data_IF_987359770639
#
_entry.id   IF_987359770639
#
_cell.length_a   1.000
_cell.length_b   1.000
_cell.length_c   1.000
_cell.angle_alpha   90.00
_cell.angle_beta   90.00
_cell.angle_gamma   90.00
#
_symmetry.space_group_name_H-M   'P 1'
#
loop_
_entity.id
_entity.type
_entity.pdbx_description
1 polymer ?
#
# COMPACT_ATOMS: atom_id res chain seq x y z
N UNK A 1 -12.18 -16.15 -5.22
CA UNK A 1 -11.36 -17.11 -6.55
C UNK A 1 -9.76 -17.71 -6.17
N UNK A 2 -9.19 -18.56 -5.28
CA UNK A 2 -7.83 -18.19 -5.24
C UNK A 2 -7.42 -19.68 -4.82
N UNK A 3 -7.50 -20.78 -5.54
CA UNK A 3 -7.02 -22.43 -5.18
C UNK A 3 -6.61 -22.94 -6.33
N UNK A 4 -5.93 -22.30 -7.20
CA UNK A 4 -5.42 -23.14 -8.14
C UNK A 4 -4.23 -22.48 -8.04
N UNK A 5 -3.56 -23.15 -7.74
CA UNK A 5 -1.68 -23.30 -7.70
C UNK A 5 -2.01 -24.00 -8.12
N UNK A 6 -0.94 -23.43 -9.23
CA UNK A 6 -0.31 -24.81 -10.41
C UNK A 6 1.19 -25.79 -9.64
N UNK A 7 0.83 -26.72 -9.15
CA UNK A 7 1.48 -27.81 -8.56
C UNK A 7 2.30 -28.80 -9.12
N UNK A 8 2.88 -28.30 -10.62
CA UNK A 8 3.82 -28.94 -11.50
C UNK A 8 3.96 -27.73 -12.71
N UNK A 9 5.06 -27.08 -12.57
CA UNK A 9 5.47 -26.56 -14.28
C UNK A 9 6.47 -27.39 -14.73
N UNK A 10 6.47 -27.18 -16.07
CA UNK A 10 7.83 -27.84 -16.85
C UNK A 10 8.32 -26.83 -17.10
N UNK A 11 9.97 -27.08 -16.81
CA UNK A 11 11.42 -25.92 -16.97
C UNK A 11 11.67 -26.46 -17.67
N UNK A 12 12.58 -26.06 -19.26
CA UNK A 12 13.87 -26.65 -19.87
C UNK A 12 14.75 -26.13 -19.22
N UNK A 13 15.83 -27.64 -19.38
CA UNK A 13 16.85 -27.54 -18.50
C UNK A 13 17.74 -26.15 -18.92
N UNK A 14 17.82 -25.49 -20.14
CA UNK A 14 17.95 -23.84 -20.53
C UNK A 14 17.61 -22.73 -19.39
N UNK A 15 16.44 -23.23 -19.27
CA UNK A 15 15.65 -22.36 -18.53
C UNK A 15 16.09 -22.30 -16.64
N UNK A 16 16.14 -23.50 -16.16
CA UNK A 16 16.07 -23.50 -15.45
C UNK A 16 18.02 -23.61 -14.80
N UNK A 17 18.95 -23.57 -15.76
CA UNK A 17 20.44 -22.62 -15.39
C UNK A 17 20.78 -21.20 -15.85
N UNK A 18 19.85 -20.57 -16.44
CA UNK A 18 19.52 -19.16 -16.26
C UNK A 18 19.31 -18.48 -14.95
N UNK A 19 17.77 -19.61 -14.66
CA UNK A 19 17.44 -19.12 -12.82
C UNK A 19 18.51 -19.39 -11.59
N UNK A 20 19.42 -20.43 -11.96
CA UNK A 20 20.01 -20.79 -10.88
C UNK A 20 21.24 -18.97 -10.69
N UNK A 21 21.56 -19.28 -11.90
CA UNK A 21 22.74 -17.95 -12.22
C UNK A 21 21.88 -16.64 -11.64
N UNK A 22 20.88 -16.29 -12.08
CA UNK A 22 20.49 -14.98 -11.10
C UNK A 22 20.29 -15.56 -9.70
N UNK A 23 19.73 -16.30 -9.39
CA UNK A 23 19.14 -16.65 -7.84
C UNK A 23 20.65 -17.05 -7.06
N UNK A 24 21.98 -17.49 -7.49
CA UNK A 24 23.14 -17.58 -7.09
C UNK A 24 23.38 -16.69 -6.44
N UNK A 25 23.94 -16.62 -4.62
CA UNK A 25 24.03 -15.22 -4.29
C UNK A 25 25.54 -14.47 -4.53
N UNK A 26 26.28 -15.22 -5.65
CA UNK A 26 27.47 -14.65 -6.02
C UNK A 26 27.53 -13.36 -6.92
N UNK A 27 26.15 -13.61 -8.01
CA UNK A 27 26.73 -12.25 -9.76
C UNK A 27 26.44 -10.70 -9.12
N UNK A 28 26.63 -10.36 -7.74
CA UNK A 28 27.55 -9.01 -7.90
C UNK A 28 28.36 -9.01 -7.06
N UNK A 29 29.45 -9.64 -7.27
CA UNK A 29 31.01 -9.53 -6.71
C UNK A 29 31.16 -9.73 -8.23
N UNK A 30 31.65 -8.73 -8.94
CA UNK A 30 33.07 -8.20 -9.73
C UNK A 30 32.14 -7.57 -10.89
N UNK A 31 31.77 -6.37 -10.32
CA UNK A 31 32.80 -4.66 -11.33
C UNK A 31 33.14 -4.17 -10.41
N UNK A 32 34.59 -3.20 -10.66
CA UNK A 32 35.27 -2.20 -9.73
C UNK A 32 34.23 -0.78 -9.68
N UNK A 33 33.86 -0.83 -8.51
CA UNK A 33 33.70 0.96 -8.24
C UNK A 33 34.53 1.61 -7.94
N UNK A 34 35.00 2.75 -8.25
CA UNK A 34 36.53 3.42 -8.16
C UNK A 34 36.37 3.68 -6.83
N UNK A 35 37.69 3.30 -6.24
CA UNK A 35 37.80 3.82 -4.83
C UNK A 35 37.67 5.32 -3.94
N UNK A 36 37.00 5.59 -3.47
CA UNK A 36 37.40 6.97 -2.39
C UNK A 36 37.11 6.10 -0.83
N UNK A 37 38.20 6.13 -0.48
CA UNK A 37 38.73 6.21 0.92
C UNK A 37 37.99 7.35 1.73
N UNK A 38 37.52 6.82 2.99
CA UNK A 38 37.85 7.92 4.06
C UNK A 38 37.43 6.75 5.42
N UNK A 39 38.95 6.80 6.24
CA UNK A 39 38.67 6.38 7.58
C UNK A 39 37.39 6.23 8.56
N UNK A 40 36.97 5.70 9.70
CA UNK A 40 36.24 5.54 10.25
C UNK A 40 36.84 6.04 11.85
N UNK A 41 36.38 7.42 12.18
CA UNK A 41 36.70 8.30 13.26
C UNK A 41 35.49 8.14 14.22
N UNK A 42 35.52 7.34 15.28
CA UNK A 42 34.14 7.77 16.18
C UNK A 42 34.41 8.76 17.24
N UNK A 43 34.53 10.03 17.07
CA UNK A 43 34.37 10.85 17.97
C UNK A 43 34.44 12.77 17.36
N UNK A 44 33.16 12.87 17.38
CA UNK A 44 32.29 13.73 17.56
C UNK A 44 30.83 13.66 17.50
N UNK A 45 30.21 14.60 18.37
CA UNK A 45 28.55 14.68 18.39
C UNK A 45 28.44 16.43 17.64
N UNK A 46 27.88 16.11 16.26
CA UNK A 46 27.59 17.51 15.52
C UNK A 46 26.25 17.73 16.37
N UNK A 47 26.09 19.19 16.72
CA UNK A 47 24.77 19.82 17.43
C UNK A 47 24.02 19.98 16.23
N UNK A 48 22.47 19.87 16.62
CA UNK A 48 21.57 19.34 15.69
C UNK A 48 21.70 20.47 14.97
N UNK A 49 21.56 20.29 13.25
CA UNK A 49 21.68 21.12 12.23
C UNK A 49 20.09 21.64 12.02
N UNK A 50 20.23 23.07 12.61
CA UNK A 50 19.42 23.83 12.14
C UNK A 50 18.84 23.83 10.47
N UNK A 51 17.87 23.50 10.39
CA UNK A 51 17.33 22.91 8.77
C UNK A 51 17.34 24.63 8.42
N UNK A 52 17.64 25.37 8.02
CA UNK A 52 17.65 26.97 7.08
C UNK A 52 16.49 26.77 5.82
N UNK A 53 15.08 26.84 5.91
CA UNK A 53 14.46 26.49 5.19
C UNK A 53 15.00 26.94 3.40
N UNK A 54 15.46 25.86 2.59
CA UNK A 54 15.83 26.14 1.42
C UNK A 54 14.86 26.59 0.63
N UNK A 55 15.37 28.53 0.21
CA UNK A 55 15.42 29.05 -0.20
C UNK A 55 14.15 28.86 -2.03
N UNK A 56 13.17 29.16 -2.13
CA UNK A 56 12.91 29.08 -3.42
C UNK A 56 13.29 29.29 -4.80
N UNK A 57 13.57 28.15 -5.27
CA UNK A 57 14.73 28.15 -6.09
C UNK A 57 13.58 27.58 -7.27
N UNK A 58 13.64 28.36 -8.30
CA UNK A 58 12.29 27.71 -9.22
C UNK A 58 12.34 26.44 -10.25
N UNK A 59 11.48 25.95 -10.07
CA UNK A 59 11.23 24.76 -10.47
C UNK A 59 11.16 24.67 -11.96
N UNK A 60 12.32 24.77 -12.58
CA UNK A 60 11.81 24.89 -14.71
C UNK A 60 10.96 23.85 -14.99
N UNK A 61 9.64 24.23 -15.60
CA UNK A 61 8.80 22.86 -15.92
C UNK A 61 9.31 22.05 -16.79
N UNK A 62 9.39 20.83 -17.26
CA UNK A 62 9.77 19.93 -17.75
C UNK A 62 8.95 19.96 -19.08
N UNK A 63 9.29 20.08 -20.12
CA UNK A 63 8.58 19.59 -21.25
C UNK A 63 7.54 18.83 -21.19
N UNK A 64 6.27 19.54 -22.48
CA UNK A 64 4.84 19.10 -22.79
C UNK A 64 4.95 17.60 -22.54
N UNK A 65 5.11 16.41 -21.49
CA UNK A 65 4.36 14.66 -21.86
C UNK A 65 2.83 14.86 -22.39
N UNK A 66 2.86 15.09 -23.24
CA UNK A 66 1.30 14.68 -24.02
C UNK A 66 0.97 13.19 -23.45
N UNK A 67 0.44 13.33 -22.31
CA UNK A 67 -0.08 12.51 -21.57
C UNK A 67 -1.12 12.46 -21.94
N UNK A 68 -1.74 11.40 -22.65
CA UNK A 68 -3.56 11.02 -23.40
C UNK A 68 -4.10 10.60 -22.14
N UNK A 69 -4.69 11.41 -21.76
CA UNK A 69 -5.15 10.89 -20.39
C UNK A 69 -6.82 10.33 -21.11
N UNK A 70 -6.55 8.88 -21.21
CA UNK A 70 -7.76 8.11 -21.66
C UNK A 70 -8.77 8.61 -19.99
N UNK A 71 -9.93 9.83 -20.36
CA UNK A 71 -10.42 10.30 -19.40
C UNK A 71 -11.67 9.04 -18.56
N UNK A 72 -11.13 9.15 -17.53
CA UNK A 72 -12.04 8.39 -17.05
C UNK A 72 -13.40 8.41 -16.77
N UNK A 73 -14.69 7.39 -16.87
CA UNK A 73 -15.85 7.83 -16.84
C UNK A 73 -16.16 8.46 -15.61
N UNK A 74 -17.20 9.73 -15.74
CA UNK A 74 -17.44 10.38 -14.41
C UNK A 74 -18.30 9.54 -13.41
N UNK A 75 -17.69 9.80 -11.61
CA UNK A 75 -18.84 8.68 -10.94
C UNK A 75 -19.98 8.58 -11.11
N UNK A 76 -20.15 7.77 -11.02
CA UNK A 76 -21.71 7.70 -10.70
C UNK A 76 -22.63 8.61 -9.39
N UNK A 77 -23.73 9.35 -9.46
CA UNK A 77 -23.86 9.59 -8.75
C UNK A 77 -24.20 8.93 -7.72
N UNK A 78 -24.38 9.43 -6.35
CA UNK A 78 -24.42 8.72 -5.14
C UNK A 78 -25.03 9.52 -4.35
N UNK A 79 -26.40 9.14 -3.71
CA UNK A 79 -27.23 10.13 -3.01
C UNK A 79 -27.63 9.51 -1.36
N UNK A 80 -27.06 10.13 -0.35
CA UNK A 80 -27.00 9.49 0.92
C UNK A 80 -28.74 9.87 1.63
N UNK A 81 -29.27 8.63 2.24
CA UNK A 81 -30.97 9.21 2.48
C UNK A 81 -30.87 10.31 3.51
N UNK A 82 -31.85 10.69 3.80
CA UNK A 82 -31.98 12.02 4.98
C UNK A 82 -31.59 11.14 6.47
N UNK A 83 -31.61 12.19 7.28
CA UNK A 83 -31.51 12.23 8.44
C UNK A 83 -30.05 12.10 9.48
N UNK A 84 -29.85 11.79 10.67
CA UNK A 84 -29.01 11.79 11.48
C UNK A 84 -27.38 11.44 10.53
N UNK A 85 -26.24 11.66 11.31
CA UNK A 85 -24.95 10.87 10.48
C UNK A 85 -24.76 10.01 10.98
N UNK A 86 -25.19 9.24 12.23
CA UNK A 86 -25.11 7.95 12.45
C UNK A 86 -26.14 6.89 12.16
N UNK A 87 -27.33 7.67 11.34
CA UNK A 87 -28.38 6.97 10.78
C UNK A 87 -27.69 6.78 9.28
N UNK A 88 -27.55 7.66 8.43
CA UNK A 88 -26.69 7.75 7.14
C UNK A 88 -25.37 6.81 7.35
N UNK A 89 -24.21 6.30 8.50
CA UNK A 89 -23.64 5.76 8.51
C UNK A 89 -23.58 4.41 8.04
N UNK A 90 -25.00 3.99 9.18
CA UNK A 90 -25.48 2.56 9.39
C UNK A 90 -26.51 2.09 8.53
N UNK A 91 -26.80 2.71 7.21
CA UNK A 91 -27.58 2.72 6.18
C UNK A 91 -26.37 2.40 5.15
N UNK A 92 -25.44 3.23 5.29
CA UNK A 92 -24.22 2.89 4.23
C UNK A 92 -23.48 1.61 4.79
N UNK A 93 -23.14 1.54 5.69
CA UNK A 93 -22.58 0.06 6.03
C UNK A 93 -23.18 -0.96 5.96
N UNK A 94 -24.87 -1.14 6.01
CA UNK A 94 -25.87 -2.03 5.28
C UNK A 94 -25.60 -2.31 3.70
N UNK A 95 -25.70 -0.99 3.37
CA UNK A 95 -25.25 -1.29 1.52
C UNK A 95 -24.59 -1.63 1.35
N UNK A 96 -23.26 -1.56 1.61
CA UNK A 96 -21.82 -2.45 1.66
C UNK A 96 -21.85 -3.73 1.88
N UNK A 97 -22.46 -4.53 3.19
CA UNK A 97 -22.07 -5.37 3.46
C UNK A 97 -23.05 -6.56 2.90
N UNK A 98 -23.87 -5.82 2.42
CA UNK A 98 -25.42 -6.64 1.65
C UNK A 98 -24.71 -6.40 0.01
N UNK A 99 -23.88 -6.06 -0.11
CA UNK A 99 -23.55 -5.93 -1.61
C UNK A 99 -22.99 -7.10 -2.11
N UNK A 100 -24.01 -7.31 -3.51
CA UNK A 100 -23.69 -8.66 -3.70
C UNK A 100 -22.68 -8.95 -4.60
N UNK A 101 -21.76 -7.30 -5.44
CA UNK A 101 -20.74 -7.82 -6.02
C UNK A 101 -19.38 -8.21 -4.72
N UNK A 102 -19.89 -7.36 -3.81
CA UNK A 102 -18.53 -7.72 -2.71
C UNK A 102 -18.63 -9.30 -2.24
N UNK A 103 -19.41 -9.25 -2.17
CA UNK A 103 -19.72 -10.39 -0.96
C UNK A 103 -19.29 -12.00 -1.95
N UNK A 104 -19.38 -11.73 -3.93
CA UNK A 104 -19.09 -12.53 -4.82
C UNK A 104 -17.46 -12.69 -4.84
N UNK A 105 -16.88 -11.52 -4.73
CA UNK A 105 -15.72 -11.61 -4.54
C UNK A 105 -14.51 -11.97 -3.25
N UNK A 106 -15.02 -12.43 -1.71
CA UNK A 106 -14.75 -12.34 -1.16
C UNK A 106 -14.27 -14.09 -1.09
N UNK A 107 -12.80 -14.46 -0.46
CA UNK A 107 -12.34 -15.56 -0.29
C UNK A 107 -13.27 -16.14 0.62
N UNK A 108 -13.37 -17.84 0.49
CA UNK A 108 -14.36 -18.92 1.26
C UNK A 108 -13.86 -18.58 2.82
N UNK A 109 -15.57 -18.22 3.32
CA UNK A 109 -15.22 -17.62 4.87
C UNK A 109 -14.58 -16.45 5.28
N UNK A 110 -14.54 -15.55 4.42
CA UNK A 110 -14.36 -14.30 4.13
C UNK A 110 -15.41 -13.02 4.86
N UNK A 111 -15.07 -12.02 5.29
CA UNK A 111 -16.04 -11.19 5.47
C UNK A 111 -15.65 -9.83 4.80
N UNK A 112 -16.70 -9.12 4.42
CA UNK A 112 -16.46 -7.56 3.53
C UNK A 112 -15.56 -6.92 4.99
N UNK A 113 -14.68 -6.35 4.81
CA UNK A 113 -14.05 -4.88 5.38
C UNK A 113 -14.53 -3.43 5.09
N UNK A 114 -15.67 -3.10 6.10
CA UNK A 114 -16.18 -1.99 5.48
C UNK A 114 -15.11 -0.67 6.17
N UNK A 115 -14.64 -0.59 7.42
CA UNK A 115 -14.43 0.68 8.10
C UNK A 115 -15.18 0.52 9.45
N UNK A 116 -13.71 1.17 9.80
CA UNK A 116 -14.07 1.49 11.45
C UNK A 116 -13.94 3.08 12.67
N UNK A 117 -14.06 3.64 13.20
CA UNK A 117 -13.74 4.60 13.94
C UNK A 117 -14.99 5.82 14.37
N UNK A 118 -14.27 7.01 14.99
CA UNK A 118 -15.48 7.70 15.61
C UNK A 118 -15.75 8.63 14.42
N UNK A 119 -17.07 8.37 13.68
CA UNK A 119 -17.82 9.42 13.04
C UNK A 119 -17.73 10.55 12.77
N UNK A 120 -16.78 11.42 14.15
CA UNK A 120 -16.73 12.91 13.85
C UNK A 120 -14.80 12.65 14.42
N UNK A 121 -14.48 11.92 13.90
CA UNK A 121 -12.94 12.47 13.27
C UNK A 121 -12.63 12.99 12.57
N UNK A 122 -11.53 14.14 13.61
CA UNK A 122 -11.23 14.58 12.09
C UNK A 122 -10.07 14.19 11.06
N UNK A 123 -10.16 13.12 10.90
CA UNK A 123 -8.66 12.42 10.18
C UNK A 123 -9.47 11.11 9.86
N UNK A 124 -9.35 10.86 8.41
CA UNK A 124 -9.75 9.17 7.85
C UNK A 124 -8.51 8.94 7.01
N UNK A 125 -8.29 7.72 7.40
CA UNK A 125 -7.40 6.81 6.57
C UNK A 125 -8.13 5.57 6.00
N UNK A 126 -7.55 5.94 5.13
CA UNK A 126 -7.65 4.66 4.14
C UNK A 126 -6.54 3.82 3.36
N UNK A 127 -6.62 2.73 3.93
CA UNK A 127 -6.01 1.95 2.95
C UNK A 127 -5.92 1.53 1.57
N UNK A 128 -5.52 0.24 1.00
CA UNK A 128 -5.50 -0.22 -0.48
C UNK A 128 -6.64 -1.18 -0.66
N UNK A 129 -6.34 -2.74 -0.19
CA UNK A 129 -7.20 -3.74 -0.27
C UNK A 129 -6.62 -4.26 1.14
N UNK A 130 -8.59 -4.54 1.38
CA UNK A 130 -7.88 -5.33 2.79
C UNK A 130 -6.75 -7.20 2.88
N UNK A 131 -6.22 -7.51 3.92
CA UNK A 131 -5.13 -8.57 3.93
C UNK A 131 -6.01 -9.78 4.43
N UNK A 132 -5.40 -10.80 4.29
CA UNK A 132 -6.05 -12.11 5.14
C UNK A 132 -6.76 -12.35 6.52
N UNK A 133 -5.77 -11.89 7.18
CA UNK A 133 -6.38 -11.44 8.43
C UNK A 133 -7.39 -10.33 8.71
N UNK A 134 -7.21 -9.45 8.08
CA UNK A 134 -8.61 -8.13 7.84
C UNK A 134 -10.34 -9.05 7.72
N UNK A 135 -9.91 -9.73 6.50
CA UNK A 135 -11.29 -10.44 5.63
C UNK A 135 -11.45 -11.80 6.82
N UNK A 136 -10.87 -12.21 7.56
CA UNK A 136 -11.41 -13.02 8.48
C UNK A 136 -12.08 -12.92 9.67
N UNK A 137 -11.62 -11.65 9.90
CA UNK A 137 -12.19 -11.01 11.37
C UNK A 137 -13.17 -9.50 10.68
N UNK A 138 -12.87 -9.18 9.73
CA UNK A 138 -14.11 -8.33 8.91
C UNK A 138 -13.96 -6.72 9.70
N UNK A 139 -12.81 -6.62 10.40
CA UNK A 139 -11.77 -5.28 10.30
C UNK A 139 -10.60 -4.86 9.97
N UNK A 140 -10.36 -3.41 9.86
CA UNK A 140 -9.18 -2.80 8.96
C UNK A 140 -8.17 -2.69 9.87
N UNK A 141 -7.10 -3.30 8.88
CA UNK A 141 -5.85 -2.43 9.67
C UNK A 141 -5.32 -3.23 11.32
N UNK A 142 -6.02 -4.51 11.27
CA UNK A 142 -5.73 -5.65 12.30
C UNK A 142 -4.41 -6.53 12.05
N UNK A 143 -3.54 -6.44 10.58
CA UNK A 143 -2.59 -7.13 10.83
C UNK A 143 -0.70 -6.37 10.55
N UNK A 144 -0.16 -7.02 10.58
CA UNK A 144 1.50 -6.42 10.51
C UNK A 144 1.78 -4.96 10.80
N UNK A 145 0.86 -4.57 9.52
CA UNK A 145 0.85 -3.24 8.97
C UNK A 145 0.36 -2.17 9.54
N UNK A 146 -1.13 -2.30 10.12
CA UNK A 146 -2.13 -2.21 11.18
C UNK A 146 -1.65 -1.93 12.78
N UNK A 147 -0.25 -2.88 13.07
CA UNK A 147 -0.12 -3.07 14.27
C UNK A 147 1.30 -1.52 13.98
N UNK A 148 1.96 -1.95 12.79
CA UNK A 148 2.82 -0.70 12.42
C UNK A 148 2.21 0.73 12.74
N UNK A 149 0.88 1.17 12.00
CA UNK A 149 0.32 2.02 11.61
C UNK A 149 -0.11 2.52 13.29
N UNK A 150 -0.73 1.47 14.01
CA UNK A 150 -0.89 2.14 15.70
C UNK A 150 0.54 2.41 16.39
N UNK A 151 2.01 1.96 16.44
CA UNK A 151 2.33 2.57 16.88
C UNK A 151 3.04 3.74 16.87
N UNK A 152 2.71 4.33 15.36
CA UNK A 152 2.91 5.63 14.73
C UNK A 152 1.94 6.95 15.12
N UNK A 153 0.93 6.13 14.95
CA UNK A 153 -0.57 6.87 15.56
C UNK A 153 -0.28 7.45 17.21
N UNK A 154 0.50 6.58 18.02
CA UNK A 154 0.25 6.65 19.35
C UNK A 154 1.95 6.87 20.16
N UNK A 155 2.55 7.73 19.07
CA UNK A 155 4.32 8.39 19.10
C UNK A 155 3.58 9.66 19.52
#
# INVERSE_FOLDING_TARGET
MRSEGISRVFIQDETLGILEDLLSPNSFIDKPVPENKVSRDRTNVPEPLRLEEPASSQVSSPKDIEIETKSLPPPPDFELPEGTKKSRWEWLQKKVLDCDTCNAELNPNGKVVFGEGDLNADLFLCGEVPGAEEEEVGSPFIGPAGELLMKILSA
#
